data_IF_017222044804
#
_entry.id   IF_017222044804
#
_cell.length_a   1.000
_cell.length_b   1.000
_cell.length_c   1.000
_cell.angle_alpha   90.00
_cell.angle_beta   90.00
_cell.angle_gamma   90.00
#
_symmetry.space_group_name_H-M   'P 1'
#
loop_
_entity.id
_entity.type
_entity.pdbx_description
1 polymer ?
#
# COMPACT_ATOMS: atom_id res chain seq x y z
N UNK A 1 0.81 29.16 0.34
CA UNK A 1 0.42 28.41 -0.01
C UNK A 1 1.02 27.14 0.19
N UNK A 2 1.42 26.43 0.38
CA UNK A 2 1.45 25.52 0.21
C UNK A 2 2.04 24.92 -0.90
N UNK A 3 2.66 25.12 -1.24
CA UNK A 3 3.68 25.05 -2.58
C UNK A 3 4.18 23.28 -2.47
N UNK A 4 4.06 23.21 -1.10
CA UNK A 4 4.44 21.79 -0.69
C UNK A 4 4.02 21.10 -1.06
N UNK A 5 2.73 20.72 -1.76
CA UNK A 5 1.67 19.78 -2.30
C UNK A 5 1.92 19.92 -3.36
N UNK A 6 2.26 20.94 -4.32
CA UNK A 6 2.13 21.36 -5.80
C UNK A 6 3.10 19.73 -6.10
N UNK A 7 4.25 19.53 -5.39
CA UNK A 7 4.89 18.34 -6.35
C UNK A 7 4.65 17.17 -5.63
N UNK A 8 3.47 16.98 -4.83
CA UNK A 8 3.53 15.49 -4.42
C UNK A 8 2.31 14.94 -4.75
N UNK A 9 2.81 13.21 -5.29
CA UNK A 9 2.35 12.68 -6.67
C UNK A 9 1.92 11.59 -5.88
N UNK A 10 0.82 10.76 -7.10
CA UNK A 10 0.09 9.78 -6.47
C UNK A 10 0.65 8.65 -7.29
N UNK A 11 0.87 7.62 -6.54
CA UNK A 11 1.83 6.28 -7.74
C UNK A 11 0.66 5.55 -7.20
N UNK A 12 0.17 4.81 -8.72
CA UNK A 12 -0.29 3.32 -8.70
C UNK A 12 0.16 2.33 -8.78
N UNK A 13 0.52 1.49 -7.69
CA UNK A 13 1.50 0.50 -7.99
C UNK A 13 0.49 -0.87 -8.70
N UNK A 14 1.46 -1.67 -9.59
CA UNK A 14 1.22 -2.75 -9.73
C UNK A 14 1.60 -4.02 -9.07
N UNK A 15 1.05 -4.99 -9.35
CA UNK A 15 1.43 -6.26 -8.79
C UNK A 15 2.62 -6.06 -8.77
N UNK A 16 3.44 -6.33 -10.23
CA UNK A 16 4.76 -6.58 -10.77
C UNK A 16 5.80 -6.10 -10.00
N UNK A 17 5.50 -4.93 -9.19
CA UNK A 17 6.27 -3.98 -8.60
C UNK A 17 6.89 -4.61 -7.14
N UNK A 18 5.32 -5.29 -6.86
CA UNK A 18 5.36 -5.86 -5.07
C UNK A 18 6.56 -7.22 -5.04
N UNK A 19 5.69 -8.33 -6.10
CA UNK A 19 6.56 -9.26 -6.69
C UNK A 19 7.77 -9.32 -6.68
N UNK A 20 8.29 -8.28 -7.04
CA UNK A 20 9.49 -8.27 -6.85
C UNK A 20 10.73 -7.42 -6.36
N UNK A 21 9.96 -6.52 -5.62
CA UNK A 21 10.22 -5.46 -4.63
C UNK A 21 9.62 -5.13 -3.53
N UNK A 22 9.24 -6.07 -2.12
CA UNK A 22 8.64 -6.11 -1.09
C UNK A 22 8.80 -5.04 -0.34
N UNK A 23 9.62 -3.87 -0.34
CA UNK A 23 9.80 -2.88 0.16
C UNK A 23 9.34 -1.49 -0.50
N UNK A 24 8.87 -2.00 -1.27
CA UNK A 24 8.62 -0.67 -2.86
C UNK A 24 7.96 0.48 -1.75
N UNK A 25 6.87 -0.27 -1.15
CA UNK A 25 6.10 0.89 -0.72
C UNK A 25 7.25 2.04 0.12
N UNK A 26 8.21 1.59 0.92
CA UNK A 26 8.92 2.58 1.38
C UNK A 26 9.54 3.61 0.69
N UNK A 27 9.48 3.27 -0.88
CA UNK A 27 10.59 4.15 -1.42
C UNK A 27 9.84 5.45 -1.88
N UNK A 28 8.61 5.74 -1.58
CA UNK A 28 8.12 6.94 -2.27
C UNK A 28 8.07 8.21 -1.68
N UNK A 29 9.22 7.87 -0.33
CA UNK A 29 8.95 9.31 0.03
C UNK A 29 8.13 9.87 0.25
N UNK A 30 7.54 11.39 0.53
CA UNK A 30 6.34 11.79 0.70
C UNK A 30 5.31 11.71 -0.32
N UNK A 31 5.46 11.09 -1.07
CA UNK A 31 4.27 10.64 -2.38
C UNK A 31 3.76 9.50 -1.46
N UNK A 32 2.28 9.64 -2.54
CA UNK A 32 1.51 8.72 -2.03
C UNK A 32 1.25 7.83 -3.05
N UNK A 33 0.33 6.52 -2.35
CA UNK A 33 0.26 4.96 -3.09
C UNK A 33 -0.84 4.84 -2.92
N UNK A 34 -1.79 4.62 -4.17
CA UNK A 34 -2.67 3.34 -3.72
C UNK A 34 -2.67 2.51 -4.26
N UNK A 35 -3.74 1.58 -3.94
CA UNK A 35 -3.20 0.27 -4.05
C UNK A 35 -4.55 -0.55 -4.93
N UNK A 36 -4.99 -0.72 -6.20
CA UNK A 36 -6.20 -1.38 -6.58
C UNK A 36 -6.32 -2.72 -5.88
N UNK A 37 -8.05 -2.55 -5.71
CA UNK A 37 -8.02 -4.07 -5.48
C UNK A 37 -7.87 -5.25 -6.09
N UNK A 38 -7.46 -4.88 -7.31
CA UNK A 38 -6.85 -6.33 -8.20
C UNK A 38 -5.24 -6.41 -7.46
N UNK A 39 -4.76 -5.34 -7.20
CA UNK A 39 -3.41 -6.11 -7.45
C UNK A 39 -3.62 -6.87 -5.63
N UNK A 40 -4.18 -6.22 -4.69
CA UNK A 40 -4.26 -7.03 -3.77
C UNK A 40 -4.80 -9.00 -3.95
N UNK A 41 -5.82 -8.65 -4.99
CA UNK A 41 -6.40 -10.42 -4.99
C UNK A 41 -5.09 -10.83 -5.67
N UNK A 42 -4.73 -10.18 -6.79
CA UNK A 42 -3.09 -11.23 -7.73
C UNK A 42 -1.78 -11.32 -6.49
N UNK A 43 -2.11 -10.28 -5.62
CA UNK A 43 -0.89 -11.09 -4.59
C UNK A 43 -1.24 -12.13 -3.85
N UNK A 44 -2.67 -12.17 -3.61
CA UNK A 44 -2.99 -13.34 -2.40
C UNK A 44 -3.16 -13.96 -3.23
N UNK A 45 -2.88 -14.41 -5.05
CA UNK A 45 -2.75 -15.46 -5.65
C UNK A 45 -1.67 -15.99 -5.51
N UNK A 46 -0.56 -15.47 -5.53
CA UNK A 46 0.49 -15.40 -5.66
C UNK A 46 1.72 -15.94 -4.41
N UNK A 47 1.18 -16.05 -2.79
CA UNK A 47 1.53 -16.29 -1.72
C UNK A 47 2.44 -17.55 -1.42
N UNK A 48 1.31 -18.26 -2.57
CA UNK A 48 2.01 -19.64 -2.05
C UNK A 48 3.29 -20.51 -2.77
N UNK A 49 3.85 -21.53 -1.67
CA UNK A 49 5.07 -21.73 -2.72
C UNK A 49 6.54 -20.93 -2.14
N UNK A 50 7.70 -22.14 -2.63
CA UNK A 50 8.82 -21.83 -2.26
C UNK A 50 9.59 -21.09 -3.23
N UNK A 51 9.11 -20.15 -4.03
CA UNK A 51 10.11 -18.88 -4.99
C UNK A 51 9.97 -17.84 -4.01
N UNK A 52 10.94 -17.07 -5.07
CA UNK A 52 11.13 -16.16 -4.20
C UNK A 52 10.38 -15.13 -4.45
N UNK A 53 9.34 -14.94 -5.92
CA UNK A 53 8.29 -14.37 -5.76
C UNK A 53 7.48 -14.50 -4.48
N UNK A 54 6.75 -15.94 -4.22
CA UNK A 54 6.22 -16.14 -3.22
C UNK A 54 6.45 -15.50 -2.02
N UNK A 55 7.90 -15.73 -1.73
CA UNK A 55 8.68 -14.89 -0.24
C UNK A 55 8.42 -13.45 -0.30
N UNK A 56 8.48 -13.12 -1.29
CA UNK A 56 8.14 -11.46 -1.36
C UNK A 56 7.11 -11.27 -1.34
N UNK A 57 5.72 -12.01 -2.03
CA UNK A 57 4.49 -11.84 -1.64
C UNK A 57 4.25 -11.86 -0.40
N UNK A 58 4.55 -12.60 0.45
CA UNK A 58 4.26 -13.04 1.84
C UNK A 58 4.50 -11.92 3.05
N UNK A 59 6.31 -11.30 2.24
CA UNK A 59 6.42 -9.80 3.00
C UNK A 59 5.21 -9.00 2.86
N UNK A 60 5.27 -8.37 1.36
CA UNK A 60 4.48 -7.37 1.36
C UNK A 60 3.47 -7.42 1.94
N UNK A 61 2.47 -8.52 2.15
CA UNK A 61 1.16 -9.30 3.03
C UNK A 61 1.27 -8.73 4.43
N UNK A 62 2.18 -9.05 4.86
CA UNK A 62 2.94 -8.39 6.06
C UNK A 62 3.01 -7.16 6.27
N UNK A 63 3.48 -6.46 5.90
CA UNK A 63 4.05 -5.35 5.99
C UNK A 63 2.74 -4.25 5.69
N UNK A 64 1.69 -4.65 4.71
CA UNK A 64 0.26 -4.38 5.11
C UNK A 64 -0.49 -4.95 5.59
N UNK A 65 -0.82 -5.94 6.51
CA UNK A 65 -1.22 -5.88 7.22
C UNK A 65 -0.43 -5.29 8.85
N UNK A 66 0.53 -5.14 8.53
CA UNK A 66 1.01 -4.35 9.89
C UNK A 66 0.57 -2.87 9.40
N UNK A 67 0.46 -2.25 8.57
CA UNK A 67 0.10 -0.53 8.52
C UNK A 67 -1.25 -0.45 8.09
N UNK A 68 -2.09 -1.49 8.09
CA UNK A 68 -4.05 -1.80 8.51
C UNK A 68 -4.02 -1.92 9.67
N UNK A 69 -3.06 -2.44 10.93
CA UNK A 69 -3.24 -2.80 12.46
C UNK A 69 -3.77 -1.78 12.86
N UNK A 70 -5.04 -1.72 13.78
CA UNK A 70 -5.93 -0.89 14.73
C UNK A 70 -6.15 0.14 13.42
N UNK A 71 -6.17 0.03 12.19
CA UNK A 71 -6.68 1.19 11.55
C UNK A 71 -8.23 1.19 11.25
N UNK A 72 -9.08 2.20 11.81
CA UNK A 72 -10.66 2.36 11.55
C UNK A 72 -10.94 2.52 10.00
N UNK A 73 -12.10 2.68 9.55
CA UNK A 73 -12.48 2.63 8.17
C UNK A 73 -12.26 4.26 7.66
N UNK A 74 -12.11 5.09 8.49
CA UNK A 74 -12.16 6.47 8.42
C UNK A 74 -10.62 6.81 8.11
N UNK A 75 -9.85 5.96 8.71
CA UNK A 75 -8.41 6.12 8.93
C UNK A 75 -7.68 6.05 7.46
N UNK A 76 -8.79 4.17 6.86
CA UNK A 76 -8.49 3.81 5.94
C UNK A 76 -8.61 4.83 4.48
N UNK A 77 -10.22 5.62 4.87
CA UNK A 77 -10.37 6.52 3.54
C UNK A 77 -9.61 7.69 3.43
N UNK A 78 -8.97 8.38 4.80
CA UNK A 78 -7.90 9.01 4.62
C UNK A 78 -6.92 8.85 4.46
N UNK A 79 -6.42 7.59 4.13
CA UNK A 79 -4.61 7.56 3.96
C UNK A 79 -3.71 6.47 4.89
N UNK A 80 -3.32 5.72 5.07
CA UNK A 80 -2.46 5.25 5.71
C UNK A 80 -1.03 6.31 5.87
N UNK A 81 -0.47 6.68 7.03
CA UNK A 81 0.84 7.07 7.21
C UNK A 81 1.37 6.24 6.78
N UNK A 82 2.76 6.18 5.82
CA UNK A 82 3.75 5.10 5.41
C UNK A 82 5.19 5.81 6.31
N UNK A 83 4.98 5.11 7.34
CA UNK A 83 6.61 5.21 8.16
C UNK A 83 7.95 5.54 7.45
N UNK A 84 8.93 6.16 7.50
CA UNK A 84 9.69 6.70 6.98
C UNK A 84 10.92 5.34 7.14
N UNK A 85 10.67 3.93 6.64
CA UNK A 85 11.51 2.93 7.14
C UNK A 85 13.16 3.35 6.96
N UNK A 86 13.54 4.52 6.07
CA UNK A 86 15.16 4.03 5.53
C UNK A 86 15.55 5.16 6.36
N UNK A 87 14.81 5.97 6.43
CA UNK A 87 15.70 7.62 7.34
C UNK A 87 14.23 8.04 8.16
N UNK A 88 14.80 7.34 9.43
CA UNK A 88 14.10 8.19 10.43
C UNK A 88 14.38 9.54 11.28
N UNK A 89 15.78 9.69 10.54
CA UNK A 89 15.61 10.80 11.11
C UNK A 89 14.62 11.87 10.62
N UNK A 90 13.94 12.15 9.12
CA UNK A 90 13.06 12.83 9.09
C UNK A 90 11.82 12.60 9.57
N UNK A 91 11.13 13.14 10.34
CA UNK A 91 9.97 13.48 10.82
C UNK A 91 8.77 13.66 9.68
N UNK A 92 9.09 14.30 8.52
CA UNK A 92 8.41 15.06 7.50
C UNK A 92 8.21 14.50 6.61
N UNK A 93 7.54 14.15 5.32
CA UNK A 93 7.81 13.49 4.01
C UNK A 93 6.94 12.55 3.90
N UNK A 94 6.34 11.80 4.86
CA UNK A 94 5.91 10.40 4.31
C UNK A 94 4.56 10.70 3.76
N UNK A 95 4.39 9.61 2.47
CA UNK A 95 3.09 9.59 2.14
C UNK A 95 2.56 8.61 2.89
N UNK A 96 0.71 9.04 2.18
CA UNK A 96 -0.09 7.89 2.78
C UNK A 96 -0.11 6.66 1.59
N UNK A 97 -0.46 5.82 1.78
CA UNK A 97 -1.11 4.93 1.46
C UNK A 97 -2.56 4.63 1.64
N UNK A 98 -3.44 4.32 -0.29
CA UNK A 98 -4.95 4.28 0.19
C UNK A 98 -4.83 2.95 -0.54
N UNK A 99 -6.39 2.69 -0.17
CA UNK A 99 -6.75 1.17 -0.67
C UNK A 99 -8.41 1.83 -1.30
N UNK A 100 -8.29 0.57 -2.58
CA UNK A 100 -9.76 1.01 -2.92
C UNK A 100 -10.70 0.60 -2.45
N UNK A 101 -11.71 1.38 -2.05
CA UNK A 101 -12.61 1.30 -0.70
C UNK A 101 -14.24 1.46 -1.69
N UNK A 102 -14.36 1.87 -3.03
CA UNK A 102 -15.17 1.91 -3.61
C UNK A 102 -15.24 1.22 -4.61
N UNK A 103 -15.66 1.31 -5.39
CA UNK A 103 -16.45 0.60 -7.27
C UNK A 103 -16.99 -0.98 -6.95
N UNK A 104 -16.84 -1.22 -6.14
CA UNK A 104 -17.75 -3.01 -6.15
C UNK A 104 -18.98 -3.18 -5.12
N UNK A 105 -18.92 -1.98 -3.84
CA UNK A 105 -20.05 -2.29 -3.25
C UNK A 105 -20.83 -2.12 -3.42
N UNK A 106 -21.51 -1.19 -5.08
CA UNK A 106 -22.90 -1.39 -5.57
C UNK A 106 -23.16 -2.89 -6.60
N UNK A 107 -22.32 -3.65 -6.61
CA UNK A 107 -22.43 -4.87 -7.37
C UNK A 107 -22.43 -5.57 -6.35
N UNK A 108 -21.76 -6.04 -5.49
CA UNK A 108 -22.48 -6.65 -4.35
C UNK A 108 -21.50 -6.70 -3.97
N UNK A 109 -21.38 -7.07 -2.15
CA UNK A 109 -20.65 -7.12 -0.95
C UNK A 109 -19.46 -7.69 -1.34
N UNK A 110 -18.13 -6.83 -1.00
CA UNK A 110 -17.00 -7.35 -1.10
C UNK A 110 -15.97 -7.76 0.49
N UNK A 111 -15.66 -8.71 0.61
CA UNK A 111 -15.38 -8.75 2.26
C UNK A 111 -13.89 -9.01 1.92
N UNK A 112 -13.04 -8.31 2.28
CA UNK A 112 -11.03 -8.81 2.45
C UNK A 112 -11.20 -10.04 3.28
N UNK A 113 -10.00 -11.02 3.16
CA UNK A 113 -9.97 -12.20 3.53
C UNK A 113 -9.11 -12.01 4.56
#
# INVERSE_FOLDING_TARGET
MNQVNADRKLFVLDTNILMHDPMALYHFEEHDIYLPMVVLEELDNHKTGLSEVARNVRQTNRILVELMANATHDQLVAGLPIPNYFDKSHSHGTGRLFFQTTGFEDTQPFSLP
#
